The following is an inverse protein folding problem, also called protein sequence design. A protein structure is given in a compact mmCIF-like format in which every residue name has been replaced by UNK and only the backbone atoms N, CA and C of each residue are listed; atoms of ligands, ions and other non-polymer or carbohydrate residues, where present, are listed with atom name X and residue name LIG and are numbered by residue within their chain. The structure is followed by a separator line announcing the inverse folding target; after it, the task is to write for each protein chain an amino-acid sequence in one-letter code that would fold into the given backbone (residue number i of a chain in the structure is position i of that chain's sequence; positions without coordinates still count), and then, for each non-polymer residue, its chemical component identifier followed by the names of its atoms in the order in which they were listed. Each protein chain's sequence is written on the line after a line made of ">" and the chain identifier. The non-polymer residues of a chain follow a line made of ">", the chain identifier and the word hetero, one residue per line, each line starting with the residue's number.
data_IF_279987381271
#
_entry.id   IF_279987381271
#
_cell.length_a   1.000
_cell.length_b   1.000
_cell.length_c   1.000
_cell.angle_alpha   90.00
_cell.angle_beta   90.00
_cell.angle_gamma   90.00
#
_symmetry.space_group_name_H-M   'P 1'
#
loop_
_entity.id
_entity.type
_entity.pdbx_description
1 polymer ?
#
# COMPACT_ATOMS: atom_id res chain seq x y z
N UNK A 1 -13.73 -40.79 -46.47
CA UNK A 1 -13.00 -39.58 -46.64
C UNK A 1 -12.27 -39.28 -44.97
N UNK A 2 -10.98 -38.65 -44.88
CA UNK A 2 -10.66 -38.68 -43.90
C UNK A 2 -10.82 -37.49 -43.36
N UNK A 3 -11.34 -37.16 -42.24
CA UNK A 3 -11.43 -35.88 -41.11
C UNK A 3 -9.93 -34.95 -41.31
N UNK A 4 -9.87 -33.72 -41.46
CA UNK A 4 -8.78 -33.16 -41.57
C UNK A 4 -8.78 -32.56 -40.20
N UNK A 5 -7.73 -32.64 -39.54
CA UNK A 5 -7.35 -31.92 -38.12
C UNK A 5 -6.90 -30.92 -38.36
N UNK A 6 -7.74 -29.80 -38.11
CA UNK A 6 -7.47 -28.54 -37.78
C UNK A 6 -5.92 -28.56 -37.04
N UNK A 7 -5.40 -27.70 -37.05
CA UNK A 7 -3.73 -27.26 -36.35
C UNK A 7 -4.56 -26.79 -35.18
N UNK A 8 -3.67 -27.62 -34.03
CA UNK A 8 -4.32 -27.04 -32.73
C UNK A 8 -3.31 -25.29 -32.70
N UNK A 9 -4.12 -23.95 -32.69
CA UNK A 9 -3.55 -23.20 -32.32
C UNK A 9 -2.98 -23.08 -31.09
N UNK A 10 -1.88 -22.88 -31.32
CA UNK A 10 -0.96 -22.76 -30.07
C UNK A 10 -1.21 -21.62 -29.38
N UNK A 11 -2.21 -21.16 -28.52
CA UNK A 11 -2.10 -19.76 -27.68
C UNK A 11 -0.91 -19.64 -26.97
N UNK A 12 -0.53 -18.32 -27.96
CA UNK A 12 0.75 -17.55 -27.58
C UNK A 12 0.99 -17.58 -25.87
N UNK A 13 1.97 -18.40 -25.47
CA UNK A 13 1.98 -18.28 -23.96
C UNK A 13 2.52 -17.40 -23.49
N UNK A 14 1.90 -16.71 -22.29
CA UNK A 14 2.35 -15.68 -22.13
C UNK A 14 3.21 -15.55 -20.68
N UNK A 15 3.73 -15.89 -20.42
CA UNK A 15 4.69 -15.57 -18.75
C UNK A 15 3.91 -15.30 -17.87
N UNK A 16 3.84 -15.75 -16.88
CA UNK A 16 3.08 -15.38 -15.25
C UNK A 16 3.42 -14.01 -14.96
N UNK A 17 4.36 -13.62 -14.97
CA UNK A 17 5.46 -12.12 -14.93
C UNK A 17 4.25 -11.38 -15.42
N UNK A 18 3.99 -11.24 -17.23
CA UNK A 18 3.17 -10.58 -17.97
C UNK A 18 1.49 -10.52 -17.32
N UNK A 19 1.22 -11.43 -17.06
CA UNK A 19 -0.37 -12.02 -16.47
C UNK A 19 -0.52 -10.90 -15.47
N UNK A 20 0.63 -10.85 -14.22
CA UNK A 20 0.34 -10.03 -12.96
C UNK A 20 0.48 -8.60 -13.94
N UNK A 21 1.45 -8.27 -14.80
CA UNK A 21 1.76 -6.83 -15.62
C UNK A 21 0.38 -6.69 -16.27
N UNK A 22 -0.06 -7.26 -16.80
CA UNK A 22 -1.49 -6.85 -17.37
C UNK A 22 -2.27 -5.47 -17.46
N UNK A 23 -2.25 -5.07 -16.25
CA UNK A 23 -3.25 -3.69 -15.88
C UNK A 23 -2.55 -2.88 -15.87
N UNK A 24 -0.92 -2.92 -16.10
CA UNK A 24 -0.42 -1.73 -16.62
C UNK A 24 -0.08 -1.24 -17.94
N UNK A 25 0.15 -2.24 -18.67
CA UNK A 25 -0.08 -2.34 -20.59
C UNK A 25 -0.88 -0.70 -20.63
N UNK A 26 -2.45 -0.67 -20.23
CA UNK A 26 -3.14 0.38 -20.43
C UNK A 26 -2.87 1.78 -19.43
N UNK A 27 -2.31 1.84 -18.52
CA UNK A 27 -1.74 3.13 -17.78
C UNK A 27 -0.16 3.87 -18.27
N UNK A 28 0.44 2.43 -18.69
CA UNK A 28 1.95 3.38 -18.78
C UNK A 28 2.21 4.45 -20.56
N UNK A 29 0.94 3.78 -21.40
CA UNK A 29 1.10 4.86 -22.65
C UNK A 29 0.66 6.72 -22.02
N UNK A 30 -0.33 6.39 -21.00
CA UNK A 30 -0.21 7.98 -20.69
C UNK A 30 0.28 8.27 -19.37
N UNK A 31 1.55 8.12 -19.56
CA UNK A 31 2.81 7.92 -18.33
C UNK A 31 3.09 8.62 -18.32
N UNK A 32 3.53 9.95 -17.74
CA UNK A 32 4.43 11.23 -18.28
C UNK A 32 5.54 10.79 -18.63
N UNK A 33 6.30 11.26 -19.86
CA UNK A 33 7.65 10.71 -20.66
C UNK A 33 8.62 11.06 -19.32
N UNK A 34 9.82 10.30 -19.16
CA UNK A 34 10.75 10.47 -18.25
C UNK A 34 11.59 10.76 -19.58
N UNK A 35 12.29 12.13 -19.42
CA UNK A 35 13.36 12.85 -20.13
C UNK A 35 14.44 12.32 -19.61
N UNK A 36 15.51 12.34 -20.88
CA UNK A 36 16.63 12.10 -20.76
C UNK A 36 17.57 12.98 -20.04
N UNK A 37 18.36 13.09 -19.34
CA UNK A 37 19.37 14.20 -19.18
C UNK A 37 20.46 14.29 -20.32
N UNK A 38 20.05 15.54 -21.15
CA UNK A 38 20.93 15.55 -22.98
C UNK A 38 20.55 14.70 -23.40
N UNK A 39 21.39 14.86 -24.93
CA UNK A 39 20.86 13.76 -25.87
C UNK A 39 21.80 12.30 -26.11
N UNK A 40 21.98 12.06 -24.87
CA UNK A 40 22.07 10.27 -24.76
C UNK A 40 21.00 9.42 -24.46
N UNK A 41 20.06 8.41 -25.16
CA UNK A 41 19.22 7.79 -24.26
C UNK A 41 19.37 7.30 -22.90
N UNK A 42 18.55 7.10 -22.39
CA UNK A 42 18.45 6.26 -21.07
C UNK A 42 18.78 4.70 -21.24
N UNK A 43 19.60 4.53 -20.54
CA UNK A 43 20.25 2.80 -20.66
C UNK A 43 19.09 1.98 -19.80
N UNK A 44 18.51 2.65 -18.91
CA UNK A 44 17.24 2.27 -18.30
C UNK A 44 15.89 3.06 -18.24
N UNK A 45 15.10 2.67 -19.28
CA UNK A 45 13.24 3.27 -19.80
C UNK A 45 12.43 3.09 -18.31
N UNK A 46 11.72 4.23 -17.87
CA UNK A 46 10.91 4.27 -17.28
C UNK A 46 10.13 2.32 -17.13
N UNK A 47 9.85 1.91 -18.08
CA UNK A 47 8.93 0.44 -17.90
C UNK A 47 9.89 -0.06 -17.65
N UNK A 48 11.32 -0.50 -18.04
CA UNK A 48 12.51 -1.19 -17.43
C UNK A 48 12.86 -0.89 -15.74
N UNK A 49 12.57 0.18 -15.23
CA UNK A 49 12.44 0.62 -13.81
C UNK A 49 11.52 0.18 -12.93
N UNK A 50 10.68 0.14 -13.51
CA UNK A 50 9.20 -0.42 -12.81
C UNK A 50 8.95 -1.91 -13.00
N UNK A 51 9.34 -2.58 -14.04
CA UNK A 51 9.37 -4.19 -14.00
C UNK A 51 10.22 -4.45 -13.37
N UNK A 52 11.78 -3.84 -13.06
CA UNK A 52 12.66 -4.41 -12.02
C UNK A 52 12.30 -3.91 -10.50
N UNK A 53 11.33 -2.98 -10.34
CA UNK A 53 11.01 -2.91 -8.72
C UNK A 53 9.78 -3.85 -8.71
N UNK A 54 9.04 -3.96 -9.36
CA UNK A 54 8.05 -4.86 -9.19
C UNK A 54 8.44 -6.62 -9.03
N UNK A 55 9.04 -6.70 -10.21
CA UNK A 55 10.71 -8.47 -9.96
C UNK A 55 11.25 -7.90 -8.42
N UNK A 56 11.63 -7.17 -7.91
CA UNK A 56 12.42 -6.85 -6.42
C UNK A 56 11.20 -7.41 -5.74
N UNK A 57 10.08 -6.86 -5.66
CA UNK A 57 9.15 -6.70 -4.72
C UNK A 57 8.49 -8.57 -4.61
N UNK A 58 8.22 -8.37 -5.63
CA UNK A 58 7.92 -9.72 -6.03
C UNK A 58 8.62 -11.22 -5.88
N UNK A 59 9.81 -11.13 -6.36
CA UNK A 59 10.89 -12.35 -5.71
C UNK A 59 11.60 -11.55 -4.29
N UNK A 60 12.33 -12.64 -4.12
CA UNK A 60 12.81 -13.01 -2.90
C UNK A 60 14.57 -12.32 -2.94
N UNK A 61 14.43 -11.03 -3.63
CA UNK A 61 16.00 -10.24 -3.96
C UNK A 61 16.10 -10.10 -2.60
N UNK A 62 17.65 -9.99 -2.11
CA UNK A 62 18.47 -9.01 -0.67
C UNK A 62 18.88 -8.20 -0.97
N UNK A 63 18.87 -7.87 -2.21
CA UNK A 63 19.60 -6.04 -2.32
C UNK A 63 19.09 -6.22 -3.75
N UNK A 64 19.63 -4.51 -4.02
CA UNK A 64 19.87 -3.98 -5.42
C UNK A 64 21.23 -4.25 -6.03
N UNK A 65 22.04 -4.85 -5.17
CA UNK A 65 22.94 -5.73 -6.07
C UNK A 65 22.61 -6.88 -6.57
N UNK A 66 21.84 -7.75 -5.70
CA UNK A 66 21.51 -9.13 -6.13
C UNK A 66 20.53 -8.64 -7.07
N UNK A 67 19.54 -8.25 -7.24
CA UNK A 67 18.56 -7.72 -8.47
C UNK A 67 19.01 -7.35 -9.84
N UNK A 68 20.38 -6.35 -9.73
CA UNK A 68 21.13 -6.31 -10.67
C UNK A 68 21.55 -7.30 -11.48
N UNK A 69 22.76 -8.10 -10.43
CA UNK A 69 22.73 -9.76 -11.05
C UNK A 69 22.08 -10.14 -11.25
N UNK A 70 21.13 -10.73 -11.09
CA UNK A 70 20.07 -11.29 -11.25
C UNK A 70 19.33 -10.86 -13.14
N UNK A 71 19.29 -9.47 -12.98
CA UNK A 71 19.14 -9.19 -14.18
C UNK A 71 19.89 -8.95 -15.55
N UNK A 72 21.56 -9.26 -15.27
CA UNK A 72 21.77 -9.58 -16.34
C UNK A 72 22.53 -10.90 -16.60
N UNK A 73 21.95 -11.80 -15.53
CA UNK A 73 22.76 -13.42 -15.72
C UNK A 73 21.72 -14.81 -16.15
N UNK A 74 20.17 -14.35 -15.64
CA UNK A 74 19.38 -14.75 -15.92
C UNK A 74 18.33 -14.65 -16.66
N UNK A 75 18.28 -15.77 -17.72
CA UNK A 75 17.63 -15.54 -19.28
C UNK A 75 16.68 -14.76 -19.66
N UNK A 76 15.43 -15.51 -18.23
CA UNK A 76 14.42 -14.54 -18.01
C UNK A 76 14.42 -13.19 -17.74
N UNK A 77 14.88 -13.02 -16.54
CA UNK A 77 14.75 -11.60 -16.33
C UNK A 77 15.96 -10.42 -17.48
N UNK A 78 16.59 -11.37 -18.31
CA UNK A 78 17.19 -10.45 -18.85
C UNK A 78 16.26 -10.19 -20.24
N UNK A 79 15.73 -11.03 -20.49
CA UNK A 79 14.19 -10.96 -21.98
C UNK A 79 13.25 -10.29 -21.65
N UNK A 80 12.30 -10.47 -20.62
CA UNK A 80 11.53 -9.49 -19.85
C UNK A 80 11.12 -8.59 -19.10
N UNK A 81 12.68 -8.55 -18.45
CA UNK A 81 12.59 -7.46 -16.93
C UNK A 81 13.63 -6.51 -17.81
N UNK A 82 14.86 -6.85 -17.96
CA UNK A 82 16.20 -6.28 -17.66
C UNK A 82 15.93 -5.25 -19.39
N UNK A 83 16.73 -4.17 -19.26
CA UNK A 83 17.10 -3.22 -20.29
C UNK A 83 17.64 -4.23 -21.25
N UNK A 84 17.42 -3.92 -22.63
CA UNK A 84 17.94 -4.79 -23.88
C UNK A 84 19.38 -5.23 -24.13
N UNK A 85 20.06 -4.00 -23.35
CA UNK A 85 21.70 -3.76 -23.12
C UNK A 85 22.43 -4.60 -21.95
N UNK A 86 21.36 -4.74 -21.15
CA UNK A 86 21.52 -5.24 -19.17
C UNK A 86 21.90 -3.98 -18.83
N UNK A 87 22.49 -4.36 -17.52
CA UNK A 87 22.10 -2.53 -16.66
C UNK A 87 23.21 -2.88 -15.41
N UNK A 88 24.23 -1.75 -15.98
CA UNK A 88 25.08 -1.65 -14.90
C UNK A 88 24.87 -1.22 -13.49
N UNK A 89 25.77 -1.57 -12.66
CA UNK A 89 25.30 -0.92 -11.29
C UNK A 89 25.01 0.67 -10.93
N UNK A 90 26.39 0.82 -11.47
CA UNK A 90 25.83 2.49 -11.24
C UNK A 90 24.36 3.67 -12.11
N UNK A 91 24.49 3.08 -13.35
CA UNK A 91 22.92 3.25 -13.90
C UNK A 91 21.80 2.87 -13.21
N UNK A 92 21.88 1.50 -12.94
CA UNK A 92 20.45 1.29 -11.67
C UNK A 92 20.80 2.10 -10.28
N UNK A 93 21.63 2.64 -9.84
CA UNK A 93 21.74 3.21 -8.51
C UNK A 93 20.83 5.13 -9.07
N UNK A 94 21.31 4.96 -10.27
CA UNK A 94 20.72 6.58 -10.64
C UNK A 94 19.54 6.42 -10.84
N UNK A 95 19.12 5.21 -11.44
CA UNK A 95 17.66 5.38 -12.02
C UNK A 95 16.86 5.50 -10.66
N UNK A 96 17.36 4.25 -9.92
CA UNK A 96 16.36 4.59 -8.63
C UNK A 96 16.35 5.64 -7.72
N UNK A 97 17.72 6.41 -7.70
CA UNK A 97 17.59 8.04 -6.68
C UNK A 97 17.20 9.02 -7.38
N UNK A 98 17.24 9.31 -8.50
CA UNK A 98 16.79 10.50 -9.24
C UNK A 98 16.07 10.26 -10.90
N UNK A 99 15.28 9.19 -10.61
CA UNK A 99 14.24 9.06 -11.75
C UNK A 99 12.91 8.14 -11.62
N UNK A 100 12.08 8.70 -12.29
CA UNK A 100 10.90 7.87 -12.42
C UNK A 100 9.90 8.05 -11.01
N UNK A 101 10.16 8.98 -9.96
CA UNK A 101 9.07 9.34 -8.97
C UNK A 101 7.99 9.58 -9.66
N UNK A 102 7.61 10.79 -10.21
CA UNK A 102 6.72 11.19 -10.83
C UNK A 102 6.00 10.16 -11.55
N UNK A 103 6.51 9.59 -12.54
CA UNK A 103 5.93 8.32 -13.16
C UNK A 103 5.27 7.58 -12.56
N UNK A 104 6.01 6.96 -11.17
CA UNK A 104 5.78 5.82 -10.54
C UNK A 104 4.89 6.69 -9.41
N UNK A 105 4.17 7.77 -9.47
CA UNK A 105 3.24 8.32 -8.25
C UNK A 105 1.76 8.16 -9.10
N UNK A 106 2.06 8.98 -10.22
CA UNK A 106 1.15 8.75 -11.66
C UNK A 106 0.51 7.40 -11.87
N UNK A 107 1.49 6.12 -11.78
CA UNK A 107 0.84 4.67 -12.15
C UNK A 107 0.44 4.31 -11.16
N UNK A 108 0.88 4.69 -9.77
CA UNK A 108 0.14 4.24 -8.33
C UNK A 108 -1.12 4.79 -8.72
N UNK A 109 -1.25 5.93 -8.72
CA UNK A 109 -3.02 6.54 -8.25
C UNK A 109 -3.77 6.13 -10.09
N UNK A 110 -3.19 5.79 -10.63
CA UNK A 110 -4.05 5.10 -11.82
C UNK A 110 -4.36 3.53 -11.43
N UNK A 111 -3.62 3.15 -11.20
CA UNK A 111 -3.43 1.45 -10.99
C UNK A 111 -4.45 1.32 -9.52
N UNK A 112 -4.36 2.07 -8.82
CA UNK A 112 -5.44 2.11 -7.31
C UNK A 112 -7.09 2.14 -7.54
N UNK A 113 -7.17 3.50 -8.64
CA UNK A 113 -8.13 3.87 -9.54
C UNK A 113 -8.94 2.59 -9.82
N UNK A 114 -8.56 2.06 -10.81
CA UNK A 114 -8.64 0.72 -11.98
C UNK A 114 -9.08 -0.43 -10.96
N UNK A 115 -8.02 -0.29 -9.40
CA UNK A 115 -8.13 -1.82 -8.90
C UNK A 115 -9.47 -1.55 -8.29
N UNK A 116 -10.16 -0.02 -7.95
CA UNK A 116 -11.01 0.31 -6.55
C UNK A 116 -12.17 -0.33 -7.64
N UNK A 117 -11.62 -0.21 -9.02
CA UNK A 117 -13.52 -0.48 -9.75
C UNK A 117 -13.29 -2.21 -10.23
N UNK A 118 -12.58 -2.80 -9.89
CA UNK A 118 -12.31 -4.14 -10.29
C UNK A 118 -12.27 -5.10 -9.17
N UNK A 119 -12.10 -4.55 -8.18
CA UNK A 119 -11.95 -5.29 -6.76
C UNK A 119 -13.69 -4.85 -6.26
N UNK A 120 -14.30 -6.24 -5.43
CA UNK A 120 -15.36 -6.20 -4.76
C UNK A 120 -15.48 -5.29 -3.87
N UNK A 121 -16.70 -4.00 -3.65
CA UNK A 121 -16.76 -3.51 -2.45
C UNK A 121 -17.79 -4.24 -1.42
N UNK A 122 -16.87 -4.35 -0.25
CA UNK A 122 -17.29 -5.33 0.33
C UNK A 122 -18.18 -4.66 1.64
N UNK A 123 -18.10 -3.38 1.77
CA UNK A 123 -18.94 -2.72 2.78
C UNK A 123 -19.72 -1.48 2.27
N UNK A 124 -20.58 -1.70 0.81
CA UNK A 124 -21.30 -0.69 0.36
C UNK A 124 -22.38 -0.51 1.34
N UNK A 125 -22.84 -0.89 2.04
CA UNK A 125 -23.80 -0.29 2.83
C UNK A 125 -23.55 0.85 3.77
N UNK A 126 -21.98 0.37 4.41
CA UNK A 126 -21.50 1.73 5.19
C UNK A 126 -20.72 3.12 4.38
N UNK A 127 -21.08 2.89 3.11
CA UNK A 127 -20.29 3.86 2.16
C UNK A 127 -18.94 3.98 1.78
N UNK A 128 -18.53 5.34 1.30
CA UNK A 128 -16.33 4.78 1.24
C UNK A 128 -16.02 5.28 2.49
N UNK A 129 -15.28 3.92 2.33
CA UNK A 129 -14.61 3.88 3.89
C UNK A 129 -12.88 4.05 3.70
N UNK A 130 -12.18 5.11 4.26
CA UNK A 130 -10.49 5.01 4.08
C UNK A 130 -10.02 5.05 5.43
N UNK A 131 -9.19 4.17 5.81
CA UNK A 131 -8.84 4.04 7.18
C UNK A 131 -7.27 5.06 6.76
N UNK A 132 -6.80 5.50 7.79
CA UNK A 132 -5.33 6.41 7.73
C UNK A 132 -4.92 6.25 8.74
N UNK A 133 -3.28 5.97 8.39
CA UNK A 133 -2.28 5.49 9.66
C UNK A 133 -1.11 5.93 8.93
N UNK A 134 -0.25 5.83 10.38
CA UNK A 134 1.10 6.09 10.22
C UNK A 134 2.31 4.79 10.07
N UNK A 135 3.23 4.93 9.34
CA UNK A 135 4.11 3.21 9.70
C UNK A 135 5.48 3.81 9.24
N UNK A 136 6.18 3.59 10.58
CA UNK A 136 7.61 3.22 10.23
C UNK A 136 8.36 2.56 9.33
N UNK A 137 9.00 2.82 8.57
CA UNK A 137 10.22 2.26 7.62
C UNK A 137 11.73 2.07 8.37
N UNK A 138 12.42 1.24 8.93
CA UNK A 138 13.67 1.37 9.13
C UNK A 138 14.55 2.12 7.72
N UNK A 139 15.58 3.03 8.40
CA UNK A 139 16.60 3.50 7.68
C UNK A 139 17.90 3.21 8.44
N UNK A 140 18.54 3.49 7.65
CA UNK A 140 20.24 2.64 8.04
C UNK A 140 20.49 4.35 8.63
N UNK A 141 21.65 4.35 9.52
CA UNK A 141 22.26 5.33 9.91
C UNK A 141 22.98 6.76 9.46
N UNK A 142 23.29 6.40 8.07
CA UNK A 142 23.99 7.31 7.01
C UNK A 142 22.98 8.19 6.45
N UNK A 143 21.56 7.85 6.59
CA UNK A 143 20.37 8.45 5.94
C UNK A 143 19.85 9.54 7.23
N UNK A 144 20.43 10.33 7.16
CA UNK A 144 20.47 11.82 8.14
C UNK A 144 19.20 12.42 7.90
N UNK A 145 18.56 12.21 6.60
CA UNK A 145 17.04 13.07 6.03
C UNK A 145 15.98 12.22 7.22
N UNK A 146 16.46 11.03 7.69
CA UNK A 146 15.38 10.09 8.08
C UNK A 146 15.07 10.53 9.46
N UNK A 147 15.18 11.32 10.30
CA UNK A 147 15.62 11.51 11.87
C UNK A 147 14.56 11.02 12.33
N UNK A 148 14.73 10.60 13.53
CA UNK A 148 13.96 9.53 14.49
C UNK A 148 14.16 9.92 15.97
N UNK A 149 15.30 9.09 16.58
CA UNK A 149 15.58 9.06 17.95
C UNK A 149 16.70 9.38 17.71
N UNK A 150 17.53 9.64 19.24
CA UNK A 150 19.36 9.05 18.89
C UNK A 150 19.67 7.95 18.86
N UNK A 151 20.25 7.69 17.95
CA UNK A 151 20.62 6.43 17.46
C UNK A 151 19.78 5.70 16.48
N UNK A 152 19.04 6.09 16.44
CA UNK A 152 17.83 5.42 15.39
C UNK A 152 17.60 6.61 14.15
N UNK A 153 17.46 6.07 12.74
CA UNK A 153 16.97 6.71 11.72
C UNK A 153 15.70 6.03 11.30
N UNK A 154 14.22 6.97 10.68
CA UNK A 154 13.30 6.02 10.18
C UNK A 154 12.60 6.84 9.39
N UNK A 155 12.03 6.62 8.05
CA UNK A 155 10.91 7.24 7.56
C UNK A 155 10.13 6.58 8.26
N UNK A 156 8.75 7.78 7.94
CA UNK A 156 7.37 7.83 8.14
C UNK A 156 6.60 7.49 6.59
N UNK A 157 6.13 6.73 6.57
CA UNK A 157 4.48 6.55 5.59
C UNK A 157 3.57 6.78 5.77
N UNK A 158 2.65 7.98 5.52
CA UNK A 158 1.24 8.09 6.07
C UNK A 158 0.41 7.59 4.90
N UNK A 159 -0.55 6.54 4.77
CA UNK A 159 -1.35 5.98 4.24
C UNK A 159 -2.43 5.92 4.42
N UNK A 160 -3.22 6.19 3.11
CA UNK A 160 -4.83 5.88 3.23
C UNK A 160 -5.18 4.79 2.51
N UNK A 161 -5.99 3.93 3.11
CA UNK A 161 -6.40 2.36 2.84
C UNK A 161 -7.54 2.40 2.50
N UNK A 162 -8.31 2.29 1.06
CA UNK A 162 -9.29 1.57 0.91
C UNK A 162 -9.78 0.46 1.74
N UNK A 163 -11.09 0.59 2.66
CA UNK A 163 -11.12 -0.31 3.64
C UNK A 163 -12.69 -1.25 3.11
N UNK A 164 -13.29 -0.68 1.66
CA UNK A 164 -14.05 -1.25 1.02
C UNK A 164 -13.81 -2.07 -0.26
N UNK A 165 -12.22 -1.91 -1.14
CA UNK A 165 -11.67 -3.04 -1.47
C UNK A 165 -10.42 -3.59 -1.08
N UNK A 166 -10.21 -3.01 0.06
CA UNK A 166 -8.74 -3.61 1.14
C UNK A 166 -7.20 -3.02 0.20
N UNK A 167 -7.40 -2.21 -0.38
CA UNK A 167 -6.29 -1.37 -1.20
C UNK A 167 -5.46 -0.10 -0.66
N UNK A 168 -4.53 0.44 -1.09
CA UNK A 168 -3.73 1.54 -0.65
C UNK A 168 -4.27 2.53 -1.32
N UNK A 169 -4.65 3.35 -1.16
CA UNK A 169 -5.17 4.72 -2.42
C UNK A 169 -4.10 6.06 -2.17
N UNK A 170 -3.78 6.47 -1.31
CA UNK A 170 -2.65 7.97 -1.07
C UNK A 170 -1.60 7.42 -0.40
N UNK A 171 -0.51 7.93 -0.60
CA UNK A 171 0.72 7.93 0.26
C UNK A 171 1.59 9.72 0.29
N UNK A 172 1.70 9.72 1.30
CA UNK A 172 2.89 10.73 1.87
C UNK A 172 4.05 10.22 2.58
N UNK A 173 5.01 10.91 2.93
CA UNK A 173 6.55 10.68 3.26
C UNK A 173 6.83 11.87 4.07
N UNK A 174 7.40 11.52 5.11
CA UNK A 174 7.88 12.52 6.48
C UNK A 174 9.23 11.84 7.17
N UNK A 175 9.97 12.14 7.87
CA UNK A 175 10.96 11.56 8.70
C UNK A 175 10.45 11.01 10.18
N UNK A 176 11.15 10.18 10.63
CA UNK A 176 9.91 9.66 11.49
C UNK A 176 9.43 10.25 12.61
N UNK A 177 9.58 11.21 12.69
CA UNK A 177 9.13 12.59 13.53
C UNK A 177 8.05 13.23 13.30
N UNK A 178 8.05 13.25 11.89
CA UNK A 178 6.85 13.88 11.12
C UNK A 178 5.56 13.73 12.08
N UNK A 179 4.47 14.38 12.45
CA UNK A 179 3.12 14.62 12.37
C UNK A 179 2.22 13.89 11.48
N UNK A 180 1.04 13.29 11.67
CA UNK A 180 0.45 12.20 10.91
C UNK A 180 -1.09 13.19 10.33
N UNK A 181 -1.40 13.54 11.84
CA UNK A 181 -2.68 14.78 11.43
C UNK A 181 -2.76 15.48 10.19
N UNK A 182 -1.56 16.27 9.68
CA UNK A 182 -1.92 17.23 8.97
C UNK A 182 -1.75 16.61 7.33
N UNK A 183 -1.74 15.37 7.14
CA UNK A 183 -2.19 14.36 5.98
C UNK A 183 -4.09 13.96 5.87
N UNK A 184 -4.33 13.82 6.79
CA UNK A 184 -5.57 13.31 6.65
C UNK A 184 -6.84 13.89 6.23
N UNK A 185 -6.71 14.92 5.97
CA UNK A 185 -7.58 16.00 5.20
C UNK A 185 -7.24 16.09 3.85
N UNK A 186 -5.71 15.85 3.27
CA UNK A 186 -5.24 15.10 1.93
C UNK A 186 -5.36 14.23 1.70
N UNK A 187 -5.62 12.97 2.41
CA UNK A 187 -5.61 11.34 2.19
C UNK A 187 -6.97 12.00 2.01
N UNK A 188 -7.93 11.87 2.41
CA UNK A 188 -9.59 11.77 2.30
C UNK A 188 -9.73 12.88 1.02
N UNK A 189 -10.64 12.40 0.22
CA UNK A 189 -12.00 12.67 -0.82
C UNK A 189 -13.21 13.26 -0.02
N UNK A 190 -13.88 14.27 -0.92
CA UNK A 190 -15.26 14.72 -0.48
C UNK A 190 -15.91 13.16 -0.66
N UNK A 191 -17.03 12.98 0.03
CA UNK A 191 -18.08 12.16 0.83
C UNK A 191 -17.53 10.78 1.25
N UNK A 192 -16.37 10.67 1.71
CA UNK A 192 -15.24 9.67 2.38
C UNK A 192 -15.61 9.69 3.88
N UNK A 193 -15.66 8.22 4.19
CA UNK A 193 -15.38 8.43 5.54
C UNK A 193 -14.41 8.05 5.88
N UNK A 194 -13.38 9.11 7.04
CA UNK A 194 -11.79 8.57 7.30
C UNK A 194 -12.34 7.80 8.38
N UNK A 195 -11.29 6.99 9.14
CA UNK A 195 -11.23 5.55 9.78
C UNK A 195 -9.99 6.19 10.35
N UNK A 196 -10.12 6.73 11.88
CA UNK A 196 -8.65 6.79 12.27
C UNK A 196 -8.58 6.51 13.65
N UNK A 197 -7.01 5.90 14.63
CA UNK A 197 -7.64 5.53 15.93
C UNK A 197 -7.00 7.06 16.91
N UNK A 198 -6.81 6.67 18.24
CA UNK A 198 -6.86 7.86 18.96
C UNK A 198 -5.98 8.99 18.89
N UNK A 199 -4.97 8.29 18.41
CA UNK A 199 -4.01 9.61 17.72
C UNK A 199 -4.16 10.47 17.02
N UNK A 200 -5.32 10.48 16.42
CA UNK A 200 -6.20 11.67 15.35
C UNK A 200 -6.87 12.37 16.10
N UNK A 201 -7.35 12.06 17.55
CA UNK A 201 -7.97 12.78 17.67
C UNK A 201 -7.52 14.62 18.13
N UNK A 202 -8.08 15.55 17.30
CA UNK A 202 -8.14 16.53 17.51
C UNK A 202 -9.37 17.28 16.94
N UNK A 203 -9.54 18.11 18.03
CA UNK A 203 -11.26 18.84 17.69
C UNK A 203 -11.49 19.49 16.11
N UNK A 204 -10.13 20.30 16.24
CA UNK A 204 -10.47 21.04 14.88
C UNK A 204 -9.97 20.36 13.69
N UNK A 205 -9.60 19.28 13.86
CA UNK A 205 -9.45 18.31 12.51
C UNK A 205 -11.26 17.84 12.12
N UNK A 206 -11.85 17.79 12.95
CA UNK A 206 -13.10 17.45 13.02
C UNK A 206 -14.01 18.53 12.12
N UNK A 207 -13.79 19.63 12.94
CA UNK A 207 -14.53 20.37 12.05
C UNK A 207 -14.07 20.65 10.37
N UNK A 208 -13.12 20.79 10.45
CA UNK A 208 -12.39 20.80 9.05
C UNK A 208 -12.81 19.88 7.86
N UNK A 209 -12.67 18.45 8.76
CA UNK A 209 -13.40 17.51 8.04
C UNK A 209 -14.67 17.70 7.67
N UNK A 210 -15.68 18.20 8.61
CA UNK A 210 -17.05 18.28 8.31
C UNK A 210 -16.87 19.66 7.57
N UNK A 211 -16.31 20.52 7.12
CA UNK A 211 -16.32 21.70 6.54
C UNK A 211 -15.91 21.50 4.82
N UNK A 212 -15.25 20.06 4.82
CA UNK A 212 -15.02 19.94 3.27
C UNK A 212 -15.74 18.87 3.01
N UNK A 213 -16.97 18.14 3.60
CA UNK A 213 -17.60 17.47 3.31
C UNK A 213 -16.91 16.15 3.07
N UNK A 214 -16.29 15.85 4.48
CA UNK A 214 -15.28 14.64 4.46
C UNK A 214 -16.06 13.97 6.04
N UNK A 215 -16.22 12.45 5.88
CA UNK A 215 -17.00 12.34 7.07
C UNK A 215 -16.04 11.72 7.97
N UNK A 216 -16.07 11.41 9.25
CA UNK A 216 -14.99 10.33 9.73
C UNK A 216 -15.67 9.56 11.04
N UNK A 217 -14.44 8.75 11.35
CA UNK A 217 -15.21 7.65 12.83
C UNK A 217 -14.11 7.35 13.37
N UNK A 218 -13.48 8.23 14.16
CA UNK A 218 -12.54 8.58 15.31
C UNK A 218 -12.30 8.06 16.48
N UNK A 219 -11.72 7.47 16.99
CA UNK A 219 -11.64 7.00 18.55
C UNK A 219 -11.05 8.38 18.78
N UNK A 220 -11.75 8.53 20.27
CA UNK A 220 -11.23 9.76 21.34
C UNK A 220 -11.09 8.68 22.37
N UNK A 221 -10.58 9.69 23.61
CA UNK A 221 -10.09 9.35 24.65
C UNK A 221 -11.31 9.41 25.97
N UNK A 222 -11.26 7.98 26.70
CA UNK A 222 -13.28 7.83 27.58
C UNK A 222 -13.25 9.49 28.17
N UNK A 223 -11.96 9.50 28.63
CA UNK A 223 -12.00 10.76 29.66
C UNK A 223 -11.89 12.35 28.79
N UNK A 224 -11.95 12.55 27.66
CA UNK A 224 -12.44 13.42 26.79
C UNK A 224 -14.06 14.32 27.27
N UNK A 225 -13.57 15.77 27.98
CA UNK A 225 -14.77 16.36 27.91
C UNK A 225 -15.73 16.50 27.12
N UNK A 226 -17.19 16.42 27.52
CA UNK A 226 -18.27 16.98 26.29
C UNK A 226 -19.55 17.72 27.00
N UNK A 227 -19.74 18.29 26.29
CA UNK A 227 -21.29 18.84 26.52
C UNK A 227 -22.16 18.27 25.74
N UNK A 228 -23.16 17.43 26.53
CA UNK A 228 -24.34 16.67 26.23
C UNK A 228 -25.34 17.65 25.50
N UNK A 229 -25.33 17.70 24.16
CA UNK A 229 -26.68 17.83 23.29
C UNK A 229 -27.62 17.76 23.23
N UNK A 230 -27.96 16.18 22.87
CA UNK A 230 -29.02 15.15 22.51
C UNK A 230 -28.71 13.95 23.18
N UNK A 231 -29.27 12.88 23.93
CA UNK A 231 -29.28 11.09 24.01
C UNK A 231 -29.86 10.65 22.96
N UNK A 232 -29.73 9.53 22.42
CA UNK A 232 -30.35 8.37 21.99
C UNK A 232 -30.71 6.97 22.41
N UNK A 233 -31.00 7.02 22.18
CA UNK A 233 -31.77 5.49 22.64
C UNK A 233 -31.12 4.29 22.20
N UNK A 234 -30.33 3.72 23.20
CA UNK A 234 -29.53 2.47 22.53
C UNK A 234 -30.12 1.32 22.50
N UNK A 235 -30.37 0.40 21.76
CA UNK A 235 -30.78 -1.32 22.57
C UNK A 235 -29.66 -1.96 23.83
N UNK A 236 -30.54 -2.06 24.58
CA UNK A 236 -29.78 -2.73 25.55
C UNK A 236 -29.22 -4.30 25.38
N UNK A 237 -29.52 -5.03 24.58
CA UNK A 237 -28.70 -6.22 24.22
C UNK A 237 -27.73 -5.73 22.90
N UNK A 238 -27.28 -4.84 22.68
CA UNK A 238 -26.53 -4.02 22.13
C UNK A 238 -25.06 -3.93 22.71
N UNK A 239 -23.96 -4.14 22.09
CA UNK A 239 -22.68 -3.89 22.38
C UNK A 239 -22.56 -2.49 22.64
N UNK A 240 -23.35 -1.45 21.96
CA UNK A 240 -23.43 0.08 22.33
C UNK A 240 -24.17 0.52 23.57
N UNK A 241 -23.51 1.11 24.28
CA UNK A 241 -23.84 1.41 25.70
C UNK A 241 -24.04 3.07 25.91
N UNK A 242 -23.60 3.66 24.60
CA UNK A 242 -23.92 5.17 24.51
C UNK A 242 -24.09 5.56 23.58
N UNK A 243 -25.07 6.52 22.87
CA UNK A 243 -24.94 7.08 21.70
C UNK A 243 -25.54 9.06 21.96
N UNK A 244 -25.15 9.70 21.55
CA UNK A 244 -25.35 11.22 21.96
C UNK A 244 -24.88 12.04 21.01
N UNK A 245 -25.27 13.12 20.81
CA UNK A 245 -24.87 14.47 20.34
C UNK A 245 -24.29 15.02 21.12
N UNK A 246 -22.70 15.57 20.76
CA UNK A 246 -22.24 16.36 21.97
C UNK A 246 -21.27 17.54 21.43
N UNK A 247 -20.97 18.36 22.22
CA UNK A 247 -19.84 19.19 21.63
C UNK A 247 -18.29 18.63 22.48
N UNK A 248 -17.57 18.59 21.95
CA UNK A 248 -16.34 17.75 22.78
C UNK A 248 -15.71 19.08 23.06
N UNK A 249 -14.98 18.58 24.07
CA UNK A 249 -13.66 19.78 24.62
C UNK A 249 -14.89 21.21 25.25
N UNK A 250 -13.87 21.98 25.68
CA UNK A 250 -14.46 23.47 26.58
C UNK A 250 -13.51 24.40 25.78
N UNK A 251 -14.80 25.35 25.94
CA UNK A 251 -14.69 27.25 24.96
C UNK A 251 -13.01 27.57 25.97
N UNK A 252 -13.01 27.07 27.51
CA UNK A 252 -12.08 27.66 28.25
C UNK A 252 -11.00 27.26 27.95
N UNK A 253 -10.77 26.11 27.57
CA UNK A 253 -9.18 25.39 26.86
C UNK A 253 -9.14 25.77 24.96
N UNK A 254 -10.10 26.70 24.56
CA UNK A 254 -9.93 26.76 23.36
C UNK A 254 -9.84 25.84 22.44
N UNK A 255 -10.78 24.39 22.70
CA UNK A 255 -10.64 23.68 22.46
C UNK A 255 -11.86 22.87 22.13
N UNK A 256 -13.07 23.30 22.26
CA UNK A 256 -14.14 22.94 21.79
C UNK A 256 -14.87 22.95 19.99
N UNK A 257 -15.44 21.89 20.04
CA UNK A 257 -15.86 21.47 18.45
C UNK A 257 -16.69 22.50 17.86
N UNK A 258 -16.64 23.37 17.05
CA UNK A 258 -17.44 24.25 16.38
C UNK A 258 -19.19 23.75 16.02
N UNK A 259 -18.99 22.41 15.80
CA UNK A 259 -19.89 22.06 15.25
C UNK A 259 -20.10 20.41 16.30
N UNK A 260 -21.35 20.17 16.81
CA UNK A 260 -21.82 18.81 17.31
C UNK A 260 -21.41 17.44 16.85
N UNK A 261 -21.23 16.62 17.29
CA UNK A 261 -20.39 15.47 17.16
C UNK A 261 -21.39 14.86 17.52
N UNK A 262 -21.40 13.38 16.85
CA UNK A 262 -22.04 12.18 17.33
C UNK A 262 -21.12 11.48 17.79
N UNK A 263 -21.23 10.71 19.39
CA UNK A 263 -20.70 10.21 20.15
C UNK A 263 -20.62 8.68 20.66
N UNK A 264 -20.57 7.76 19.73
CA UNK A 264 -20.71 6.28 19.95
C UNK A 264 -19.70 5.73 21.06
N UNK A 265 -20.53 4.99 21.91
CA UNK A 265 -19.70 4.20 23.30
C UNK A 265 -20.26 2.50 22.78
N UNK A 266 -18.73 1.72 22.79
CA UNK A 266 -19.93 0.89 22.91
C UNK A 266 -18.46 -0.13 23.70
N UNK A 267 -18.68 -1.45 23.80
CA UNK A 267 -17.93 -2.94 24.69
C UNK A 267 -17.71 -3.82 24.17
N UNK A 268 -16.00 -4.37 23.94
CA UNK A 268 -15.91 -5.54 23.26
C UNK A 268 -14.51 -5.81 24.21
N UNK A 269 -14.92 -7.10 24.67
CA UNK A 269 -13.39 -8.15 25.97
C UNK A 269 -13.39 -7.25 26.58
N UNK A 270 -14.74 -6.25 27.41
CA UNK A 270 -14.36 -5.51 28.47
C UNK A 270 -13.92 -4.00 28.41
N UNK A 271 -13.69 -4.20 27.34
CA UNK A 271 -12.66 -2.88 26.75
C UNK A 271 -14.13 -1.54 26.46
N UNK A 272 -13.49 -0.28 26.47
CA UNK A 272 -14.62 0.61 26.16
C UNK A 272 -14.10 1.17 24.86
N UNK A 273 -14.89 1.50 24.04
CA UNK A 273 -14.24 2.17 22.77
C UNK A 273 -15.59 3.43 22.77
N UNK A 274 -15.01 5.00 22.41
CA UNK A 274 -15.54 5.87 22.23
C UNK A 274 -15.10 6.61 20.73
N UNK A 275 -16.02 6.58 20.09
CA UNK A 275 -15.62 6.81 18.29
C UNK A 275 -16.71 8.10 18.36
N UNK A 276 -16.22 9.24 18.15
CA UNK A 276 -16.61 10.58 17.70
C UNK A 276 -16.69 10.59 15.46
N UNK A 277 -17.82 10.75 15.55
CA UNK A 277 -18.15 10.67 13.82
C UNK A 277 -19.21 12.14 13.17
N UNK A 278 -19.36 12.15 12.35
CA UNK A 278 -20.73 12.71 12.05
C UNK A 278 -21.35 12.29 11.02
N UNK A 279 -21.43 10.92 11.13
CA UNK A 279 -22.17 10.05 10.36
C UNK A 279 -23.67 9.33 11.09
N UNK A 280 -24.87 10.57 11.08
CA UNK A 280 -26.20 10.42 11.61
C UNK A 280 -26.82 10.08 10.79
N UNK A 281 -26.52 9.39 9.68
CA UNK A 281 -27.37 8.37 8.95
C UNK A 281 -27.10 6.40 9.02
N UNK A 282 -26.44 6.61 9.93
CA UNK A 282 -26.08 4.96 10.33
C UNK A 282 -26.55 4.61 11.40
N UNK A 283 -26.73 3.48 11.89
CA UNK A 283 -27.08 3.12 12.92
C UNK A 283 -25.81 3.05 13.90
N UNK A 284 -25.78 2.60 15.33
CA UNK A 284 -24.64 2.92 16.49
C UNK A 284 -23.72 1.72 16.23
N UNK A 285 -23.68 0.48 15.69
CA UNK A 285 -23.58 -0.52 15.80
C UNK A 285 -23.30 -0.37 14.46
N UNK A 286 -23.45 0.31 13.45
CA UNK A 286 -22.47 0.57 12.14
C UNK A 286 -21.38 1.46 12.57
N UNK A 287 -21.47 2.03 13.12
CA UNK A 287 -20.07 3.16 13.47
C UNK A 287 -19.11 1.99 14.38
N UNK A 288 -19.62 1.50 15.27
CA UNK A 288 -18.87 0.35 15.63
C UNK A 288 -18.18 -0.96 14.95
N UNK A 289 -19.03 -1.48 13.61
CA UNK A 289 -18.23 -1.86 12.40
C UNK A 289 -17.88 -1.07 11.94
N UNK A 290 -17.76 0.08 11.87
CA UNK A 290 -16.83 0.91 10.67
C UNK A 290 -15.55 1.09 11.83
N UNK A 291 -15.58 1.22 12.47
CA UNK A 291 -14.08 1.07 13.61
C UNK A 291 -13.42 0.23 13.71
N UNK A 292 -14.03 -1.09 13.61
CA UNK A 292 -13.35 -2.12 13.90
C UNK A 292 -12.41 -2.95 12.83
N UNK A 293 -13.41 -2.08 11.38
CA UNK A 293 -12.60 -2.17 10.06
C UNK A 293 -10.62 -1.84 9.75
N UNK A 294 -10.65 -0.59 10.78
CA UNK A 294 -9.89 0.34 10.69
C UNK A 294 -8.45 -0.72 10.82
N UNK A 295 -8.10 -1.81 11.45
CA UNK A 295 -7.08 -2.77 11.69
C UNK A 295 -7.02 -3.56 10.47
N UNK A 296 -7.67 -3.33 9.31
CA UNK A 296 -6.97 -3.38 7.95
C UNK A 296 -6.13 -2.74 7.56
N UNK A 297 -5.96 -1.84 7.73
CA UNK A 297 -4.53 -0.92 7.42
C UNK A 297 -3.38 -1.53 8.17
N UNK A 298 -3.70 -2.16 9.12
CA UNK A 298 -2.53 -2.42 10.36
C UNK A 298 -1.74 -4.22 9.78
N UNK A 299 -3.23 -4.61 9.47
CA UNK A 299 -2.58 -6.04 8.57
C UNK A 299 -2.00 -5.80 7.56
N UNK A 300 -2.61 -5.03 6.50
CA UNK A 300 -1.81 -4.35 5.20
C UNK A 300 -0.42 -4.07 5.69
N UNK A 301 -0.26 -2.77 6.50
CA UNK A 301 1.40 -2.63 6.79
C UNK A 301 2.04 -3.49 7.39
N UNK A 302 1.78 -4.92 8.18
CA UNK A 302 2.09 -6.00 8.46
C UNK A 302 2.46 -7.05 7.64
N UNK A 303 1.68 -7.12 6.31
CA UNK A 303 1.66 -8.19 5.26
C UNK A 303 2.62 -7.20 4.62
N UNK A 304 2.37 -6.02 3.79
CA UNK A 304 3.13 -5.55 2.78
C UNK A 304 4.54 -5.37 3.09
N UNK A 305 5.62 -5.16 4.19
CA UNK A 305 6.48 -4.75 4.70
C UNK A 305 7.18 -6.52 4.91
N UNK A 306 6.93 -7.77 5.37
CA UNK A 306 6.74 -8.84 5.24
C UNK A 306 7.23 -9.30 4.16
N UNK A 307 5.88 -9.29 3.08
CA UNK A 307 5.68 -10.12 2.13
C UNK A 307 6.71 -9.31 0.85
N UNK A 308 6.54 -8.03 0.91
CA UNK A 308 7.32 -7.55 -0.32
C UNK A 308 8.40 -7.01 -0.29
N UNK A 309 9.24 -7.46 0.86
CA UNK A 309 10.64 -7.10 0.76
C UNK A 309 10.91 -5.55 1.39
N UNK A 310 10.10 -4.71 1.86
CA UNK A 310 10.10 -3.50 2.10
C UNK A 310 11.22 -3.49 3.27
N UNK A 311 11.41 -3.98 3.99
CA UNK A 311 12.97 -3.51 4.66
C UNK A 311 13.99 -3.87 4.27
N UNK A 312 14.19 -3.98 2.81
CA UNK A 312 15.68 -4.48 2.11
C UNK A 312 15.41 -3.18 1.18
N UNK A 313 16.64 -2.22 1.94
CA UNK A 313 16.65 -1.29 0.95
C UNK A 313 17.51 -1.66 -0.19
N UNK A 314 17.05 -1.01 -0.95
CA UNK A 314 17.81 -1.29 -2.16
C UNK A 314 18.44 0.38 -2.84
N UNK A 315 17.76 1.78 -2.15
CA UNK A 315 18.44 3.63 -2.08
C UNK A 315 18.51 3.60 -0.57
N UNK A 316 19.22 4.60 -0.64
CA UNK A 316 19.81 5.25 0.74
C UNK A 316 18.89 6.69 0.51
N UNK A 317 18.90 6.95 -0.63
CA UNK A 317 18.44 8.61 -0.84
C UNK A 317 16.83 8.40 -0.43
N UNK A 318 15.97 9.70 0.05
CA UNK A 318 14.80 10.29 0.58
C UNK A 318 14.18 9.43 -1.28
N UNK A 319 14.51 10.58 -2.04
CA UNK A 319 13.93 10.06 -3.13
C UNK A 319 13.90 8.57 -3.80
N UNK A 320 15.18 7.67 -3.72
CA UNK A 320 14.96 6.22 -3.81
C UNK A 320 14.46 5.28 -2.78
N UNK A 321 14.16 5.88 -2.06
CA UNK A 321 13.33 5.36 -0.73
C UNK A 321 11.47 5.36 -0.96
N UNK A 322 11.34 6.43 -1.29
CA UNK A 322 10.15 7.20 -2.10
C UNK A 322 10.07 5.64 -3.45
N UNK A 323 10.66 5.56 -4.01
CA UNK A 323 11.01 5.13 -5.39
C UNK A 323 10.58 3.80 -5.11
N UNK A 324 11.11 3.21 -4.24
CA UNK A 324 10.88 1.87 -3.72
C UNK A 324 9.88 1.42 -2.65
N UNK A 325 9.26 2.31 -2.21
CA UNK A 325 8.08 2.00 -1.21
C UNK A 325 6.64 1.99 -2.67
N UNK A 326 7.11 2.87 -3.44
CA UNK A 326 5.86 2.92 -4.21
C UNK A 326 6.33 1.74 -5.33
N UNK A 327 7.15 1.38 -5.94
CA UNK A 327 7.23 -0.10 -5.94
C UNK A 327 6.41 -1.06 -5.57
N UNK A 328 6.38 -1.10 -4.00
CA UNK A 328 6.24 -2.52 -3.10
C UNK A 328 4.46 -1.90 -3.65
N UNK A 329 3.77 -0.66 -3.27
CA UNK A 329 2.68 -0.53 -3.32
C UNK A 329 2.35 -0.83 -4.72
N UNK A 330 2.45 -0.39 -5.66
CA UNK A 330 2.53 -0.87 -7.09
C UNK A 330 2.27 -1.72 -7.22
N UNK A 331 3.31 -3.07 -7.05
CA UNK A 331 3.31 -4.50 -6.62
C UNK A 331 2.11 -5.43 -5.58
N UNK A 332 1.91 -4.46 -4.40
CA UNK A 332 0.38 -5.09 -4.22
C UNK A 332 -0.74 -4.95 -4.64
N UNK A 333 -0.88 -3.54 -5.64
CA UNK A 333 -2.03 -3.55 -6.12
C UNK A 333 -2.21 -4.42 -7.37
N UNK A 334 -0.99 -5.09 -8.15
CA UNK A 334 -1.34 -5.71 -9.23
C UNK A 334 -1.42 -7.35 -8.59
N UNK A 335 -1.18 -7.21 -7.30
CA UNK A 335 -1.50 -8.65 -6.88
C UNK A 335 -2.75 -8.90 -6.39
N UNK A 336 -2.89 -7.58 -5.84
CA UNK A 336 -4.58 -7.54 -5.31
C UNK A 336 -5.31 -8.01 -6.65
N UNK A 337 -5.44 -7.17 -7.91
CA UNK A 337 -5.90 -7.65 -9.55
C UNK A 337 -5.67 -8.67 -9.56
N UNK A 338 -4.71 -9.25 -9.57
CA UNK A 338 -4.25 -10.88 -9.83
C UNK A 338 -5.52 -12.04 -9.13
N UNK A 339 -4.62 -11.86 -8.12
CA UNK A 339 -5.63 -12.61 -6.89
C UNK A 339 -7.06 -12.61 -7.31
N UNK A 340 -7.96 -11.36 -7.74
CA UNK A 340 -8.88 -11.34 -7.56
C UNK A 340 -9.67 -11.70 -9.17
N UNK A 341 -8.77 -11.92 -9.74
CA UNK A 341 -9.11 -12.14 -11.49
C UNK A 341 -9.60 -13.80 -11.56
N UNK A 342 -7.68 -14.19 -11.29
CA UNK A 342 -7.51 -15.67 -11.62
C UNK A 342 -8.13 -16.44 -10.45
N UNK A 343 -8.51 -16.17 -8.99
CA UNK A 343 -8.31 -17.33 -8.05
C UNK A 343 -10.10 -16.44 -7.22
N UNK A 344 -10.54 -15.26 -7.40
CA UNK A 344 -11.69 -14.82 -6.66
C UNK A 344 -11.87 -14.50 -5.44
N UNK A 345 -9.78 -14.25 -4.69
CA UNK A 345 -9.81 -14.32 -3.67
C UNK A 345 -9.05 -13.01 -3.36
N UNK A 346 -8.76 -12.28 -2.26
CA UNK A 346 -8.06 -11.32 -1.84
C UNK A 346 -6.60 -11.41 -2.07
N UNK A 347 -5.98 -10.53 -1.83
CA UNK A 347 -4.61 -10.51 -1.83
C UNK A 347 -4.00 -11.92 -0.32
N UNK A 348 -3.15 -13.09 -0.92
CA UNK A 348 -3.20 -14.03 0.31
C UNK A 348 -0.92 -14.69 0.06
N UNK A 349 -0.86 -14.79 1.23
CA UNK A 349 0.59 -15.42 1.15
C UNK A 349 0.66 -16.80 0.24
N UNK A 350 0.16 -17.74 0.28
CA UNK A 350 -0.26 -18.61 -0.96
C UNK A 350 -0.35 -18.61 -2.09
N UNK A 351 -1.25 -17.19 -2.69
CA UNK A 351 -1.65 -16.77 -3.75
C UNK A 351 0.29 -16.21 -4.53
N UNK A 352 0.81 -15.62 -3.48
CA UNK A 352 1.64 -14.71 -4.35
C UNK A 352 2.88 -15.86 -4.09
N UNK A 353 3.22 -16.81 -3.31
CA UNK A 353 3.83 -17.87 -3.54
C UNK A 353 3.67 -18.78 -4.81
N UNK A 354 2.54 -19.24 -4.90
CA UNK A 354 1.84 -20.35 -5.96
C UNK A 354 2.19 -18.95 -7.37
N UNK A 355 2.34 -17.89 -7.30
CA UNK A 355 3.03 -17.31 -8.65
C UNK A 355 4.13 -17.03 -8.88
N UNK A 356 4.91 -16.82 -7.55
CA UNK A 356 6.49 -16.80 -7.60
C UNK A 356 7.01 -18.13 -8.37
N UNK A 357 6.48 -19.47 -7.59
CA UNK A 357 6.73 -20.66 -8.06
C UNK A 357 6.44 -20.64 -9.53
N UNK A 358 5.25 -19.90 -10.31
CA UNK A 358 5.36 -20.44 -11.50
C UNK A 358 6.28 -19.40 -12.30
N UNK A 359 6.47 -18.46 -12.26
CA UNK A 359 7.49 -17.07 -12.48
C UNK A 359 8.77 -18.35 -12.54
N UNK A 360 9.19 -19.06 -11.57
CA UNK A 360 10.32 -19.77 -11.41
C UNK A 360 10.80 -21.03 -12.13
N UNK A 361 9.44 -21.68 -12.61
CA UNK A 361 9.52 -22.75 -13.49
C UNK A 361 9.66 -22.08 -14.81
N UNK A 362 9.09 -21.32 -15.14
CA UNK A 362 9.12 -20.43 -16.40
C UNK A 362 10.48 -20.13 -16.90
N UNK A 363 11.36 -19.94 -15.55
CA UNK A 363 12.53 -19.21 -15.75
C UNK A 363 13.38 -20.90 -16.10
N UNK A 364 12.63 -21.98 -15.85
CA UNK A 364 13.43 -23.11 -15.95
C UNK A 364 13.44 -23.67 -17.35
N UNK A 365 12.32 -23.57 -17.42
CA UNK A 365 11.64 -24.27 -18.89
C UNK A 365 11.89 -23.68 -20.31
N UNK A 366 12.59 -22.22 -20.24
CA UNK A 366 13.44 -21.51 -21.31
C UNK A 366 14.71 -21.40 -21.01
N UNK A 367 15.07 -22.10 -19.63
CA UNK A 367 16.86 -22.18 -19.71
C UNK A 367 17.52 -23.75 -19.78
N UNK A 368 16.98 -24.50 -20.79
CA UNK A 368 17.70 -25.61 -20.76
C UNK A 368 18.60 -26.63 -20.71
N UNK A 369 20.02 -25.38 -20.46
CA UNK A 369 21.05 -25.82 -20.44
C UNK A 369 22.06 -25.62 -19.34
N UNK A 370 21.73 -24.51 -18.42
CA UNK A 370 22.35 -24.58 -17.09
C UNK A 370 21.96 -24.78 -15.70
N UNK A 371 21.57 -25.86 -15.60
CA UNK A 371 20.63 -25.82 -14.73
C UNK A 371 21.75 -26.12 -12.72
N UNK A 372 22.56 -26.07 -12.78
CA UNK A 372 23.20 -26.65 -11.50
C UNK A 372 24.25 -25.57 -10.37
N UNK A 373 23.86 -24.34 -10.96
CA UNK A 373 24.49 -23.43 -10.36
C UNK A 373 23.71 -22.73 -9.33
N UNK A 374 22.76 -22.46 -9.87
CA UNK A 374 21.29 -21.35 -8.96
C UNK A 374 21.09 -22.24 -7.65
N UNK A 375 21.05 -23.78 -7.73
CA UNK A 375 19.91 -24.19 -6.47
C UNK A 375 21.67 -24.35 -5.37
N UNK A 376 22.69 -24.20 -5.62
CA UNK A 376 24.04 -24.11 -5.05
C UNK A 376 24.08 -22.99 -3.74
N UNK A 377 23.83 -21.79 -4.83
CA UNK A 377 23.96 -20.40 -4.39
C UNK A 377 23.16 -20.16 -3.46
N UNK A 378 21.68 -20.25 -3.94
CA UNK A 378 20.62 -20.35 -3.13
C UNK A 378 20.85 -20.90 -1.74
N UNK A 379 21.15 -21.88 -1.92
CA UNK A 379 21.23 -22.58 -0.13
C UNK A 379 22.67 -21.97 0.54
N UNK A 380 23.20 -21.57 -0.26
CA UNK A 380 24.68 -21.17 0.87
C UNK A 380 24.31 -19.87 1.28
N UNK A 381 23.61 -19.06 0.50
CA UNK A 381 22.72 -17.60 1.03
C UNK A 381 21.72 -18.24 2.31
N UNK A 382 20.76 -18.65 2.01
CA UNK A 382 20.49 -19.13 3.44
C UNK A 382 20.83 -19.67 4.88
N UNK A 383 22.19 -20.53 4.38
CA UNK A 383 22.89 -20.67 5.49
C UNK A 383 23.37 -19.57 6.56
N UNK A 384 24.13 -18.53 5.31
CA UNK A 384 24.65 -17.43 6.14
C UNK A 384 23.58 -16.02 6.72
N UNK A 385 22.56 -16.34 6.63
CA UNK A 385 21.16 -15.72 7.17
C UNK A 385 20.82 -15.82 8.56
N UNK A 386 21.51 -17.01 9.13
CA UNK A 386 21.35 -17.97 10.29
C UNK A 386 22.27 -17.61 11.24
N UNK A 387 23.38 -16.96 10.95
CA UNK A 387 24.61 -16.49 11.82
C UNK A 387 24.33 -15.55 12.20
#
# INVERSE_FOLDING_TARGET
>A
MPQSFEPYQKKQFRPSFYHLYQPLEKILPETPVLKSRGDRPLKMTFEDELKALIFFHLEEHVSGRHLVHVLNEDDFARENIAPKDGIGRSSFSEAINNRGLEQLKFVFQKLSTEAANILPNQHADLGELVAFDGSLIDAVLSMTWADYRKGSKKAKVHLGFNLNQGIPTKIFFTDGKGAERPFVSKILLPGQTGVGDRGYQEHGLFDTLQAEGKSFAIRIKAGTTKILIEEYKVNPDSIVFYDAEVLLGTVANNNQTEKPVRLVGYRIDGVDYWIATDRRDLKSEQIAKIYKLRWDIEKFFAWWKRHLRVYHLIARSEYGLMVQILGGLITYLLLAIYCHKNHGEPVSIKRVRQLRIQIQNELRDSGSSTDSFFFKEQKRYRLHAKT
#
